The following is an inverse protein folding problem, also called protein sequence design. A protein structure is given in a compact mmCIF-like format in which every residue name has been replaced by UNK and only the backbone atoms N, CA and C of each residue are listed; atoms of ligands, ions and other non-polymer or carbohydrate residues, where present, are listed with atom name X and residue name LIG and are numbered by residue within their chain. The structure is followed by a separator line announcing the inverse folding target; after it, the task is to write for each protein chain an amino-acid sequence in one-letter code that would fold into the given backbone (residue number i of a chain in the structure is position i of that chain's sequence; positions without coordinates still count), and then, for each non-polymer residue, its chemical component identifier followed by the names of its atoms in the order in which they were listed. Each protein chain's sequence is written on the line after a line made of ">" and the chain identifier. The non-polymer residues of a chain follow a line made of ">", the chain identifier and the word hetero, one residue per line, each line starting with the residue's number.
data_IF_406069915736
#
_entry.id   IF_406069915736
#
_cell.length_a   1.000
_cell.length_b   1.000
_cell.length_c   1.000
_cell.angle_alpha   90.00
_cell.angle_beta   90.00
_cell.angle_gamma   90.00
#
_symmetry.space_group_name_H-M   'P 1'
#
loop_
_entity.id
_entity.type
_entity.pdbx_description
1 polymer ?
#
# COMPACT_ATOMS: atom_id res chain seq x y z
N UNK A 1 2.13 10.02 -12.32
CA UNK A 1 1.75 10.49 -11.01
C UNK A 1 1.56 9.93 -9.84
N UNK A 2 2.39 10.02 -9.01
CA UNK A 2 2.63 9.56 -8.11
C UNK A 2 1.13 10.16 -6.75
N UNK A 3 0.72 8.71 -6.04
CA UNK A 3 -0.38 8.62 -5.51
C UNK A 3 0.00 8.89 -4.10
N UNK A 4 -1.09 9.55 -3.07
CA UNK A 4 -0.95 9.12 -1.48
C UNK A 4 -1.28 7.91 -1.14
N UNK A 5 -0.91 7.76 0.09
CA UNK A 5 -1.25 6.17 0.65
C UNK A 5 -2.40 6.09 0.69
N UNK A 6 -3.26 7.11 0.92
CA UNK A 6 -5.24 6.70 1.38
C UNK A 6 -5.92 6.84 0.03
N UNK A 7 -5.14 7.37 -1.11
CA UNK A 7 -6.05 7.51 -2.60
C UNK A 7 -5.56 5.80 -3.22
N UNK A 8 -4.33 5.74 -3.03
CA UNK A 8 -3.83 4.09 -3.21
C UNK A 8 -4.74 3.19 -3.00
N UNK A 9 -4.95 3.47 -1.32
CA UNK A 9 -6.10 2.39 -0.58
C UNK A 9 -7.32 2.75 -0.92
N UNK A 10 -8.03 3.19 -1.79
CA UNK A 10 -9.48 3.58 -2.09
C UNK A 10 -9.13 3.36 -3.53
N UNK A 11 -8.43 2.97 -4.40
CA UNK A 11 -8.33 2.65 -5.53
C UNK A 11 -8.45 1.07 -5.72
N UNK A 12 -7.38 0.58 -4.49
CA UNK A 12 -7.60 -0.54 -3.84
C UNK A 12 -8.68 -1.20 -3.76
N UNK A 13 -9.60 -0.97 -2.52
CA UNK A 13 -10.77 -0.65 -2.26
C UNK A 13 -11.98 -1.11 -3.32
N UNK A 14 -11.92 0.12 -4.36
CA UNK A 14 -12.57 0.38 -5.43
C UNK A 14 -12.03 -1.09 -6.48
N UNK A 15 -11.47 -1.37 -6.79
CA UNK A 15 -11.32 -2.67 -7.38
C UNK A 15 -10.98 -4.25 -6.12
N UNK A 16 -11.65 -4.05 -5.31
CA UNK A 16 -12.14 -4.90 -4.00
C UNK A 16 -11.21 -5.70 -3.20
N UNK A 17 -9.78 -5.37 -3.73
CA UNK A 17 -8.99 -5.61 -2.85
C UNK A 17 -8.32 -5.09 -1.34
N UNK A 18 -8.39 -6.19 -0.30
CA UNK A 18 -9.09 -5.87 0.62
C UNK A 18 -8.12 -4.75 1.65
N UNK A 19 -8.67 -3.44 2.00
CA UNK A 19 -7.72 -2.81 3.17
C UNK A 19 -8.24 -2.34 4.13
N UNK A 20 -7.94 -1.60 4.77
CA UNK A 20 -9.16 -1.04 6.41
C UNK A 20 -9.47 -0.23 6.14
N UNK A 21 -10.31 0.37 6.64
CA UNK A 21 -11.28 1.84 6.73
C UNK A 21 -10.08 2.35 7.53
N UNK A 22 -9.94 3.84 6.43
CA UNK A 22 -9.21 4.84 7.46
C UNK A 22 -10.11 6.33 6.61
N UNK A 23 -9.78 7.35 7.25
CA UNK A 23 -10.17 8.47 7.39
C UNK A 23 -8.93 9.38 7.03
N UNK A 24 -9.03 10.45 5.56
CA UNK A 24 -8.08 11.66 6.03
C UNK A 24 -8.65 12.71 6.62
N UNK A 25 -7.72 13.60 7.55
CA UNK A 25 -8.11 14.38 8.19
C UNK A 25 -6.73 15.91 8.12
N UNK A 26 -6.86 16.82 7.79
CA UNK A 26 -5.91 18.18 8.09
C UNK A 26 -5.65 18.91 9.41
N UNK A 27 -6.84 18.28 10.05
CA UNK A 27 -6.44 19.16 11.41
C UNK A 27 -6.69 18.13 12.41
N UNK A 28 -5.63 18.48 13.96
CA UNK A 28 -5.96 17.03 15.17
C UNK A 28 -7.22 16.97 15.17
N UNK A 29 -8.08 17.80 15.69
CA UNK A 29 -9.38 17.71 16.43
C UNK A 29 -10.57 16.49 15.57
N UNK A 30 -10.41 16.84 13.76
CA UNK A 30 -10.96 15.77 13.00
C UNK A 30 -10.13 14.18 13.09
N UNK A 31 -8.84 14.11 13.37
CA UNK A 31 -8.26 12.90 13.93
C UNK A 31 -8.85 12.47 15.09
N UNK A 32 -9.36 13.00 16.00
CA UNK A 32 -9.92 12.54 17.42
C UNK A 32 -11.36 12.06 17.14
N UNK A 33 -11.75 13.35 16.33
CA UNK A 33 -13.46 12.30 16.09
C UNK A 33 -13.40 11.32 14.89
N UNK A 34 -12.39 10.87 14.05
CA UNK A 34 -12.25 9.77 12.88
C UNK A 34 -11.85 8.56 13.61
N UNK A 35 -11.17 8.63 14.85
CA UNK A 35 -10.66 7.43 15.96
C UNK A 35 -11.88 7.59 17.14
N UNK A 36 -12.71 8.37 16.98
CA UNK A 36 -14.32 8.04 18.17
C UNK A 36 -14.88 7.13 17.29
N UNK A 37 -15.06 7.55 16.03
CA UNK A 37 -15.86 7.10 15.28
C UNK A 37 -15.65 5.66 14.96
N UNK A 38 -14.04 4.92 14.74
CA UNK A 38 -13.99 3.75 14.46
C UNK A 38 -13.72 3.19 15.57
N UNK A 39 -13.85 3.70 16.91
CA UNK A 39 -13.97 3.10 17.55
C UNK A 39 -13.24 1.83 18.50
N UNK A 40 -12.36 2.06 17.86
CA UNK A 40 -10.62 0.98 18.07
C UNK A 40 -9.64 1.47 18.37
N UNK A 41 -8.39 0.80 18.81
CA UNK A 41 -6.79 2.04 18.39
C UNK A 41 -6.68 2.06 16.84
N UNK A 42 -6.12 2.80 16.56
CA UNK A 42 -5.82 3.41 15.74
C UNK A 42 -4.47 3.93 15.47
N UNK A 43 -3.58 3.70 14.12
CA UNK A 43 -2.23 4.31 13.31
C UNK A 43 -3.07 5.47 12.56
N UNK A 44 -2.19 6.60 13.23
CA UNK A 44 -2.22 7.90 12.34
C UNK A 44 -0.93 7.78 11.26
N UNK A 45 -0.99 8.06 9.99
CA UNK A 45 0.04 8.08 9.17
C UNK A 45 -0.22 9.42 8.43
N UNK A 46 1.10 9.99 8.22
CA UNK A 46 1.96 11.41 7.47
C UNK A 46 0.73 10.60 5.99
N UNK A 47 0.42 11.35 5.53
CA UNK A 47 0.50 11.12 3.92
C UNK A 47 1.16 12.87 3.07
N UNK A 48 2.10 11.55 2.44
CA UNK A 48 3.42 12.32 1.99
C UNK A 48 3.53 11.06 0.55
N UNK A 49 4.53 11.53 -0.42
CA UNK A 49 4.62 10.07 -1.68
C UNK A 49 5.74 9.40 -1.37
N UNK A 50 6.12 10.07 -0.71
CA UNK A 50 7.56 9.38 -0.05
C UNK A 50 7.36 8.57 0.79
N UNK A 51 8.90 7.45 0.78
CA UNK A 51 8.82 6.32 1.37
C UNK A 51 9.49 6.56 2.88
N UNK A 52 9.58 5.90 3.59
CA UNK A 52 10.39 5.53 5.02
C UNK A 52 9.94 6.48 5.94
N UNK A 53 8.35 6.74 6.18
CA UNK A 53 7.36 8.05 6.83
C UNK A 53 7.68 6.94 8.16
N UNK A 54 7.45 5.81 8.97
CA UNK A 54 7.77 5.34 9.86
C UNK A 54 9.08 5.58 10.72
N UNK A 55 10.00 5.41 10.13
CA UNK A 55 11.50 5.91 10.83
C UNK A 55 11.63 7.65 10.67
N UNK A 56 10.93 8.37 9.94
CA UNK A 56 10.68 9.58 9.93
C UNK A 56 9.64 10.27 11.34
N UNK A 57 9.03 8.99 11.94
CA UNK A 57 7.90 9.72 13.06
C UNK A 57 6.69 9.88 12.36
N UNK A 58 6.14 9.67 10.96
CA UNK A 58 5.59 10.06 10.25
C UNK A 58 3.94 8.66 10.74
N UNK A 59 4.24 7.94 11.11
CA UNK A 59 3.44 7.09 11.94
C UNK A 59 3.26 6.36 13.07
N UNK A 60 2.27 6.54 13.35
CA UNK A 60 2.32 6.17 15.22
C UNK A 60 0.87 5.63 15.49
N UNK A 61 0.82 5.04 16.30
CA UNK A 61 -0.11 4.26 17.11
C UNK A 61 -0.86 4.82 17.93
N UNK A 62 -2.50 5.04 18.68
CA UNK A 62 -3.17 5.58 19.45
C UNK A 62 -4.17 4.63 19.67
N UNK A 63 -3.95 4.75 20.94
CA UNK A 63 -5.23 4.01 21.78
C UNK A 63 -6.83 4.84 21.75
N UNK A 64 -6.87 5.44 21.73
CA UNK A 64 -7.78 5.99 21.96
C UNK A 64 -8.21 7.85 21.55
N UNK A 65 -8.83 8.40 21.27
CA UNK A 65 -9.06 9.91 20.03
C UNK A 65 -8.24 11.05 21.15
N UNK A 66 -7.91 11.30 22.01
CA UNK A 66 -6.98 12.19 23.07
C UNK A 66 -5.62 11.77 22.57
N UNK A 67 -5.01 10.34 22.29
CA UNK A 67 -3.68 10.16 21.75
C UNK A 67 -3.75 10.67 20.23
N UNK A 68 -5.12 9.79 19.35
CA UNK A 68 -4.96 10.53 18.64
C UNK A 68 -4.64 11.77 17.89
N UNK A 69 -5.95 12.75 19.33
CA UNK A 69 -5.05 13.97 18.41
C UNK A 69 -3.64 14.48 18.76
N UNK A 70 -2.84 14.09 20.34
CA UNK A 70 -1.83 14.13 20.14
C UNK A 70 -0.60 13.62 19.17
N UNK A 71 -0.93 12.64 18.65
CA UNK A 71 -0.01 12.07 17.54
C UNK A 71 -0.45 12.82 16.13
N UNK A 72 -1.52 12.99 15.69
CA UNK A 72 -1.77 13.98 14.72
C UNK A 72 -0.99 15.40 15.01
N UNK A 73 -0.88 16.51 16.21
CA UNK A 73 -0.50 17.25 16.31
C UNK A 73 1.20 17.25 15.97
N UNK A 74 1.57 16.14 16.58
CA UNK A 74 3.14 15.47 16.14
C UNK A 74 3.32 15.48 14.64
N UNK A 75 2.32 14.69 13.73
CA UNK A 75 3.10 14.38 12.24
C UNK A 75 2.03 16.14 11.08
N UNK A 76 1.48 16.52 11.98
CA UNK A 76 0.83 17.63 10.79
C UNK A 76 2.15 18.73 11.12
N UNK A 77 2.75 19.39 9.97
CA UNK A 77 3.87 20.07 9.75
C UNK A 77 5.02 19.91 9.84
N UNK A 78 5.34 18.31 9.76
CA UNK A 78 6.51 17.51 9.76
C UNK A 78 7.05 17.67 8.20
N UNK A 79 8.33 17.72 8.29
CA UNK A 79 8.78 17.52 7.21
C UNK A 79 9.65 16.55 7.36
N UNK A 80 9.21 15.83 6.17
CA UNK A 80 9.58 14.02 5.60
C UNK A 80 10.50 13.94 4.27
N UNK A 81 11.51 14.20 4.48
CA UNK A 81 12.64 14.40 3.29
C UNK A 81 12.33 15.60 2.04
N UNK A 82 11.85 16.94 2.82
CA UNK A 82 11.41 17.87 1.90
C UNK A 82 9.70 17.75 2.10
N UNK A 83 9.42 16.77 2.38
CA UNK A 83 7.68 16.86 1.75
C UNK A 83 7.23 17.39 3.34
N UNK A 84 6.25 18.42 3.15
CA UNK A 84 5.54 18.75 4.68
C UNK A 84 4.24 18.16 4.76
N UNK A 85 3.99 17.26 5.53
CA UNK A 85 2.85 16.51 6.24
C UNK A 85 1.84 17.41 6.20
N UNK A 86 1.26 17.63 5.53
CA UNK A 86 -0.66 18.62 5.42
C UNK A 86 -1.73 17.81 5.62
N UNK A 87 -1.43 16.85 5.79
CA UNK A 87 -2.71 15.79 6.13
C UNK A 87 -2.35 14.62 6.92
N UNK A 88 -3.32 13.76 7.20
CA UNK A 88 -3.02 12.63 8.20
C UNK A 88 -4.34 11.32 7.60
N UNK A 89 -3.35 10.31 7.62
CA UNK A 89 -4.96 9.31 7.61
C UNK A 89 -4.80 8.70 9.08
N UNK A 90 -6.08 8.33 9.41
CA UNK A 90 -6.33 7.78 10.76
C UNK A 90 -7.18 6.53 10.00
N UNK A 91 -6.69 5.43 10.66
CA UNK A 91 -7.16 3.96 9.91
C UNK A 91 -6.91 3.13 11.28
N UNK A 92 -7.85 1.94 11.28
CA UNK A 92 -7.65 1.20 12.09
C UNK A 92 -6.46 0.53 12.21
N UNK A 93 -6.11 0.14 13.91
CA UNK A 93 -5.12 -0.71 14.06
C UNK A 93 -5.39 -2.20 13.49
N UNK A 94 -4.07 -2.55 12.84
CA UNK A 94 -4.39 -4.23 12.83
C UNK A 94 -3.97 -4.75 13.08
N UNK A 95 -4.33 -5.95 14.15
CA UNK A 95 -3.40 -7.30 14.53
C UNK A 95 -2.70 -7.63 13.44
N UNK A 96 -1.49 -7.93 13.49
CA UNK A 96 -0.87 -8.68 12.74
C UNK A 96 0.31 -9.66 12.71
N UNK A 97 -0.39 -10.84 12.21
CA UNK A 97 0.81 -12.21 12.49
C UNK A 97 2.02 -12.00 11.38
N UNK A 98 1.99 -11.95 10.20
CA UNK A 98 2.98 -11.90 9.14
C UNK A 98 2.73 -10.56 8.65
N UNK A 99 3.89 -10.24 8.14
CA UNK A 99 4.27 -9.05 6.61
C UNK A 99 4.82 -9.75 5.58
N UNK A 100 4.10 -9.19 4.41
CA UNK A 100 4.88 -9.32 3.11
C UNK A 100 5.05 -8.14 2.85
N UNK A 101 5.56 -8.47 1.31
CA UNK A 101 6.30 -7.57 0.42
C UNK A 101 5.17 -8.35 -1.13
N UNK A 102 4.98 -7.00 -1.63
CA UNK A 102 4.21 -7.18 -3.51
C UNK A 102 4.69 -6.19 -3.60
N UNK A 103 4.83 -6.09 -5.38
CA UNK A 103 4.89 -5.08 -6.17
C UNK A 103 4.49 -5.82 -7.80
N UNK A 104 3.48 -5.06 -8.78
CA UNK A 104 3.89 -5.10 -10.28
C UNK A 104 4.10 -3.66 -10.29
N UNK A 105 5.32 -3.88 -11.14
CA UNK A 105 5.72 -2.61 -12.09
C UNK A 105 6.47 -3.09 -13.69
N UNK A 106 5.95 -1.81 -14.03
CA UNK A 106 6.56 -1.56 -15.21
C UNK A 106 8.06 -1.79 -15.44
N UNK A 107 9.10 -2.94 -16.29
CA UNK A 107 10.12 -3.01 -15.75
C UNK A 107 10.73 -2.68 -17.45
N UNK A 108 11.10 -1.51 -17.28
CA UNK A 108 11.67 -0.40 -18.87
C UNK A 108 12.82 -1.07 -19.67
N UNK A 109 13.50 -1.83 -18.17
CA UNK A 109 15.09 -2.71 -18.89
C UNK A 109 14.43 -3.56 -20.14
N UNK A 110 13.48 -4.64 -19.31
CA UNK A 110 13.46 -5.89 -19.76
C UNK A 110 12.25 -5.56 -21.06
N UNK A 111 11.32 -4.51 -20.76
CA UNK A 111 10.31 -4.52 -21.55
C UNK A 111 9.13 -5.25 -21.56
N UNK A 112 9.00 -5.24 -20.59
CA UNK A 112 7.58 -6.02 -19.63
C UNK A 112 7.34 -5.61 -18.67
N UNK A 113 6.17 -5.81 -18.12
CA UNK A 113 5.09 -6.29 -16.47
C UNK A 113 6.60 -7.20 -15.58
N UNK A 114 6.54 -6.74 -14.68
CA UNK A 114 7.71 -7.67 -13.68
C UNK A 114 6.47 -7.36 -12.20
N UNK A 115 6.52 -8.57 -12.17
CA UNK A 115 6.01 -9.08 -10.35
C UNK A 115 7.36 -9.39 -9.19
N UNK A 116 6.99 -8.49 -8.37
CA UNK A 116 7.83 -8.76 -7.13
C UNK A 116 7.36 -9.10 -5.55
N UNK A 117 7.69 -10.37 -5.08
CA UNK A 117 7.19 -10.63 -4.04
C UNK A 117 8.14 -11.29 -3.15
N UNK A 118 7.78 -11.57 -1.62
CA UNK A 118 8.52 -11.62 -0.85
C UNK A 118 7.81 -11.86 0.66
N UNK A 119 7.96 -13.45 1.44
CA UNK A 119 7.03 -13.40 2.83
C UNK A 119 8.09 -12.59 3.54
N UNK A 120 9.36 -11.75 3.24
CA UNK A 120 9.85 -10.47 4.16
C UNK A 120 9.09 -9.21 3.83
N UNK A 121 7.98 -8.57 4.31
CA UNK A 121 7.62 -7.37 4.55
C UNK A 121 7.61 -6.77 5.10
N UNK A 122 7.51 -5.51 5.22
CA UNK A 122 7.83 -4.16 6.18
C UNK A 122 9.12 -3.71 6.42
N UNK A 123 9.78 -4.38 5.63
CA UNK A 123 10.97 -3.31 5.37
C UNK A 123 11.25 -3.27 3.90
N UNK A 124 12.76 -1.97 3.82
CA UNK A 124 12.75 -1.26 2.41
C UNK A 124 13.64 -2.90 1.50
N UNK A 125 12.32 -2.42 0.68
CA UNK A 125 12.44 -3.54 -0.64
C UNK A 125 14.14 -3.48 -1.57
N UNK A 126 14.95 -2.85 -1.10
CA UNK A 126 15.96 -1.69 -2.06
C UNK A 126 16.94 -2.71 -1.19
N UNK A 127 16.80 -2.54 0.22
CA UNK A 127 17.32 -3.45 1.16
C UNK A 127 17.37 -4.79 1.11
N UNK A 128 16.62 -5.10 0.90
CA UNK A 128 16.44 -6.93 0.66
C UNK A 128 16.91 -7.63 -0.45
N UNK A 129 16.83 -5.97 -1.96
CA UNK A 129 17.18 -6.97 -2.84
C UNK A 129 18.57 -6.57 -3.21
N UNK A 130 19.24 -6.15 -2.12
CA UNK A 130 21.22 -6.15 -2.08
C UNK A 130 21.25 -7.55 -1.27
N UNK A 131 20.56 -7.73 -0.06
CA UNK A 131 21.41 -8.34 1.30
C UNK A 131 20.77 -9.65 1.02
N UNK A 132 19.25 -9.98 0.56
CA UNK A 132 18.98 -10.93 0.72
C UNK A 132 18.19 -11.40 -0.65
N UNK A 133 19.11 -11.25 -1.92
CA UNK A 133 18.49 -11.04 -3.57
C UNK A 133 17.26 -12.48 -3.79
N UNK A 134 17.65 -13.88 -2.93
CA UNK A 134 17.11 -14.80 -2.94
C UNK A 134 15.79 -14.77 -1.93
N UNK A 135 15.24 -14.09 -1.19
CA UNK A 135 14.39 -14.00 -0.55
C UNK A 135 13.64 -12.92 -1.66
N UNK A 136 13.80 -11.84 -2.54
CA UNK A 136 12.99 -11.30 -3.34
C UNK A 136 12.09 -12.23 -4.65
N UNK A 137 11.39 -12.54 -5.03
CA UNK A 137 10.70 -13.66 -5.93
C UNK A 137 11.23 -11.82 -7.20
N UNK A 138 11.32 -12.55 -8.73
CA UNK A 138 10.91 -11.35 -9.78
C UNK A 138 10.40 -12.26 -10.89
N UNK A 139 9.11 -11.90 -10.67
CA UNK A 139 8.31 -13.08 -12.02
C UNK A 139 8.25 -12.13 -13.13
N UNK A 140 8.22 -12.23 -14.29
CA UNK A 140 8.12 -11.64 -15.37
C UNK A 140 6.55 -11.48 -16.03
N UNK A 141 6.04 -10.68 -16.41
CA UNK A 141 4.49 -11.24 -16.04
C UNK A 141 4.34 -10.98 -18.05
N UNK A 142 3.44 -12.05 -18.78
CA UNK A 142 3.43 -11.68 -20.05
C UNK A 142 1.84 -10.70 -20.62
N UNK A 143 2.44 -10.07 -21.06
CA UNK A 143 1.51 -8.65 -21.21
C UNK A 143 -0.11 -9.07 -21.74
N UNK A 144 -0.21 -10.13 -22.88
CA UNK A 144 -1.15 -10.57 -23.33
C UNK A 144 -1.87 -11.47 -22.69
N UNK A 145 -0.97 -11.92 -21.43
CA UNK A 145 -2.18 -13.23 -20.80
C UNK A 145 -2.43 -12.91 -19.48
N UNK A 146 -1.39 -11.37 -19.27
CA UNK A 146 -1.19 -11.05 -17.55
C UNK A 146 -1.41 -11.98 -16.79
N UNK A 147 -2.47 -11.76 -15.47
CA UNK A 147 -2.20 -12.28 -14.23
C UNK A 147 -3.39 -12.94 -14.07
N UNK A 148 -3.51 -14.44 -14.29
CA UNK A 148 -4.69 -15.14 -13.40
C UNK A 148 -4.53 -15.92 -12.30
N UNK A 149 -5.27 -16.57 -11.87
CA UNK A 149 -4.94 -17.39 -10.63
C UNK A 149 -3.87 -18.24 -10.39
N UNK A 150 -3.92 -19.24 -11.92
CA UNK A 150 -2.47 -19.55 -11.89
C UNK A 150 -0.83 -19.09 -12.20
N UNK A 151 -1.18 -17.84 -12.86
CA UNK A 151 0.25 -17.20 -12.61
C UNK A 151 0.19 -16.31 -10.88
N UNK A 152 -0.28 -15.59 -10.24
CA UNK A 152 -0.91 -15.71 -8.93
C UNK A 152 -0.21 -16.81 -7.94
N UNK A 153 -0.56 -18.08 -8.28
CA UNK A 153 -0.07 -19.16 -7.38
C UNK A 153 1.21 -19.27 -7.78
N UNK A 154 1.76 -19.21 -8.63
CA UNK A 154 3.27 -19.08 -9.17
C UNK A 154 4.55 -17.81 -8.79
N UNK A 155 3.40 -16.66 -8.81
CA UNK A 155 4.09 -16.08 -7.65
C UNK A 155 4.29 -15.91 -6.53
N UNK A 156 2.86 -16.19 -5.52
CA UNK A 156 3.17 -16.89 -4.50
C UNK A 156 3.97 -17.62 -3.83
N UNK A 157 4.15 -18.48 -4.70
CA UNK A 157 5.08 -19.89 -4.11
C UNK A 157 6.56 -19.29 -4.63
N UNK A 158 6.81 -18.24 -5.64
CA UNK A 158 8.39 -18.06 -5.52
C UNK A 158 8.56 -17.11 -4.62
N UNK A 159 7.97 -16.58 -4.02
CA UNK A 159 7.58 -15.34 -2.94
C UNK A 159 7.66 -15.60 -1.87
N UNK A 160 7.73 -17.41 -1.88
CA UNK A 160 7.26 -18.20 -0.30
C UNK A 160 6.35 -18.15 0.54
N UNK A 161 5.71 -17.29 0.16
CA UNK A 161 4.52 -16.93 0.74
C UNK A 161 3.49 -18.29 1.49
N UNK A 162 3.44 -18.26 2.77
CA UNK A 162 2.71 -19.51 4.17
C UNK A 162 2.04 -20.29 3.04
N UNK A 163 1.77 -21.36 3.08
CA UNK A 163 0.96 -22.23 1.97
C UNK A 163 -0.85 -22.00 3.11
N UNK A 164 -0.68 -21.59 4.87
CA UNK A 164 -2.03 -21.83 5.13
C UNK A 164 -2.38 -20.54 4.42
N UNK A 165 -2.10 -19.25 3.69
CA UNK A 165 -2.48 -17.82 3.32
C UNK A 165 -2.29 -17.81 1.70
N UNK A 166 -1.66 -18.65 1.31
CA UNK A 166 -1.15 -18.70 -0.21
C UNK A 166 -2.46 -18.55 -1.45
N UNK A 167 -3.45 -19.16 -0.76
CA UNK A 167 -4.94 -19.06 -2.06
C UNK A 167 -5.05 -17.59 -1.53
N UNK A 168 -5.18 -17.05 -0.91
CA UNK A 168 -6.20 -16.13 -0.57
C UNK A 168 -4.86 -14.90 -0.70
N UNK A 169 -3.58 -14.53 -0.68
CA UNK A 169 -2.75 -14.41 -1.18
C UNK A 169 -2.80 -13.59 -2.92
N UNK A 170 -2.94 -14.94 -3.45
CA UNK A 170 -2.97 -15.05 -4.86
C UNK A 170 -4.51 -14.50 -5.21
N UNK A 171 -4.93 -14.71 -4.54
CA UNK A 171 -6.63 -14.08 -5.34
C UNK A 171 -6.82 -12.51 -4.81
N UNK A 172 -5.99 -11.62 -3.67
CA UNK A 172 -5.48 -10.42 -4.20
C UNK A 172 -4.39 -10.18 -5.16
N UNK A 173 -3.78 -10.64 -4.98
CA UNK A 173 -2.92 -10.55 -6.40
C UNK A 173 -3.32 -10.63 -8.01
N UNK A 174 -4.41 -11.49 -8.33
CA UNK A 174 -4.93 -11.15 -9.24
C UNK A 174 -5.71 -9.40 -9.20
N UNK A 175 -6.53 -9.60 -7.72
CA UNK A 175 -7.26 -8.07 -8.22
C UNK A 175 -5.97 -6.69 -7.92
N UNK A 176 -4.78 -7.08 -7.54
CA UNK A 176 -4.06 -5.68 -7.84
C UNK A 176 -3.29 -5.82 -8.82
N UNK A 177 -3.06 -6.97 -10.03
CA UNK A 177 -3.26 -6.76 -11.31
C UNK A 177 -4.36 -6.34 -12.16
N UNK A 178 -5.57 -6.75 -12.14
CA UNK A 178 -6.47 -6.03 -12.37
C UNK A 178 -6.50 -4.66 -12.17
N UNK A 179 -6.59 -3.96 -10.71
CA UNK A 179 -6.10 -2.54 -10.49
C UNK A 179 -4.59 -2.11 -11.47
N UNK A 180 -3.54 -3.04 -11.41
CA UNK A 180 -2.59 -2.06 -12.15
C UNK A 180 -2.64 -1.94 -14.32
N UNK A 181 -3.65 -2.73 -14.14
CA UNK A 181 -4.15 -2.90 -15.63
C UNK A 181 -5.09 -1.65 -15.69
N UNK A 182 -6.16 -1.42 -15.04
CA UNK A 182 -7.59 -0.91 -15.38
C UNK A 182 -6.88 0.17 -15.09
N UNK A 183 -6.24 0.80 -14.42
CA UNK A 183 -5.70 2.39 -13.95
C UNK A 183 -4.74 3.10 -14.67
N UNK A 184 -4.19 2.11 -15.82
CA UNK A 184 -2.70 2.42 -16.58
C UNK A 184 -2.02 2.78 -15.25
N UNK A 185 -1.45 2.17 -14.43
CA UNK A 185 -0.34 1.91 -13.49
C UNK A 185 0.72 1.36 -14.36
N UNK A 186 1.87 2.21 -13.72
CA UNK A 186 3.28 1.73 -13.69
C UNK A 186 4.05 1.26 -12.75
N UNK A 187 3.23 1.35 -11.33
CA UNK A 187 3.37 0.96 -10.08
C UNK A 187 2.56 0.26 -9.24
N UNK A 188 2.02 -0.56 -8.88
CA UNK A 188 1.15 -1.12 -7.82
C UNK A 188 2.35 -1.70 -7.04
N UNK A 189 2.21 -1.11 -5.76
CA UNK A 189 3.05 -2.00 -4.31
C UNK A 189 2.35 -1.86 -3.01
N UNK A 190 2.69 -2.84 -2.32
CA UNK A 190 1.63 -3.32 -1.05
C UNK A 190 3.23 -3.75 -0.33
N UNK A 191 3.17 -2.50 0.44
CA UNK A 191 4.55 -2.83 1.63
C UNK A 191 3.75 -2.64 3.12
N UNK A 192 3.49 -3.12 3.75
CA UNK A 192 3.09 -4.38 3.88
C UNK A 192 1.79 -4.76 3.29
N UNK A 193 1.93 -6.16 3.24
CA UNK A 193 0.65 -7.02 2.69
C UNK A 193 0.62 -7.81 3.39
N UNK A 194 -0.50 -7.52 4.52
CA UNK A 194 -0.28 -8.80 6.15
C UNK A 194 -1.27 -9.30 5.73
N UNK A 195 -1.12 -10.58 6.71
CA UNK A 195 -1.81 -11.47 7.23
C UNK A 195 -2.50 -10.97 9.26
N UNK A 196 -3.70 -11.16 9.14
CA UNK A 196 -3.99 -10.91 10.04
C UNK A 196 -4.22 -12.40 10.80
N UNK A 197 -4.76 -12.44 12.38
CA UNK A 197 -4.93 -13.58 13.00
C UNK A 197 -6.23 -14.30 12.64
N UNK A 198 -6.87 -14.48 11.64
CA UNK A 198 -7.92 -14.42 11.07
C UNK A 198 -7.62 -15.11 9.51
N UNK A 199 -6.19 -15.22 9.41
CA UNK A 199 -5.83 -15.55 7.70
C UNK A 199 -6.14 -14.97 6.74
N UNK A 200 -6.82 -13.59 7.23
CA UNK A 200 -7.15 -12.55 6.30
C UNK A 200 -5.54 -11.99 5.46
N UNK A 201 -5.62 -11.47 4.03
CA UNK A 201 -4.53 -11.14 3.66
C UNK A 201 -5.18 -9.55 3.01
N UNK A 202 -4.86 -8.50 4.10
CA UNK A 202 -4.86 -7.13 3.69
C UNK A 202 -3.74 -6.30 3.10
N UNK A 203 -4.44 -5.29 2.65
CA UNK A 203 -3.42 -4.02 2.13
C UNK A 203 -3.08 -3.32 3.04
N UNK A 204 -1.65 -3.23 3.87
CA UNK A 204 -2.08 -2.36 5.22
C UNK A 204 -1.48 -0.95 4.85
N UNK A 205 -0.70 -0.66 3.32
CA UNK A 205 0.00 0.19 2.83
C UNK A 205 -0.52 -0.04 1.84
N UNK A 206 -0.27 1.14 0.85
CA UNK A 206 -0.36 1.10 -1.06
C UNK A 206 0.91 2.04 -1.39
N UNK A 207 1.65 1.93 -2.39
CA UNK A 207 2.25 2.78 -3.28
C UNK A 207 1.78 2.26 -4.79
N UNK A 208 0.82 3.63 -5.46
CA UNK A 208 0.60 3.46 -6.88
C UNK A 208 0.95 4.32 -7.68
N UNK A 209 1.88 4.35 -8.64
CA UNK A 209 1.85 5.21 -9.81
C UNK A 209 1.32 5.33 -11.48
N UNK A 210 0.68 6.33 -11.73
CA UNK A 210 -0.12 5.91 -12.97
C UNK A 210 0.70 6.63 -14.08
N UNK A 211 0.33 5.87 -14.85
CA UNK A 211 0.80 6.52 -16.30
C UNK A 211 0.06 7.96 -16.63
N UNK A 212 1.02 9.26 -16.46
CA UNK A 212 0.72 10.32 -16.74
C UNK A 212 -0.29 10.77 -18.82
N UNK A 213 0.30 9.64 -19.33
CA UNK A 213 0.14 9.82 -20.85
C UNK A 213 -1.28 8.90 -20.78
N UNK A 214 -1.84 8.16 -20.32
CA UNK A 214 -3.01 7.73 -19.82
C UNK A 214 -3.96 8.44 -19.81
N UNK A 215 -3.76 9.68 -19.07
CA UNK A 215 -4.92 10.65 -18.17
C UNK A 215 -5.70 10.74 -19.68
N UNK A 216 -5.96 11.03 -21.12
CA UNK A 216 -6.87 10.89 -21.64
C UNK A 216 -8.22 10.10 -21.33
N UNK A 217 -7.97 9.02 -21.00
CA UNK A 217 -9.30 8.10 -20.58
C UNK A 217 -9.05 7.22 -19.29
N UNK A 218 -8.80 8.11 -18.84
CA UNK A 218 -8.83 8.11 -16.87
C UNK A 218 -9.61 9.65 -16.78
N UNK A 219 -10.27 9.88 -16.99
CA UNK A 219 -11.36 11.40 -16.12
C UNK A 219 -10.58 11.55 -15.44
N UNK A 220 -11.29 10.60 -14.52
CA UNK A 220 -11.44 10.30 -12.54
C UNK A 220 -10.35 10.65 -11.54
N UNK A 221 -9.04 10.09 -12.54
CA UNK A 221 -7.65 10.34 -12.66
C UNK A 221 -7.38 12.17 -12.38
N UNK A 222 -8.01 12.92 -12.81
CA UNK A 222 -8.03 14.25 -12.34
C UNK A 222 -8.68 14.84 -10.86
N UNK A 223 -9.35 13.61 -10.41
CA UNK A 223 -9.76 14.19 -8.53
C UNK A 223 -8.12 13.88 -7.93
N UNK A 224 -7.21 12.76 -8.38
CA UNK A 224 -6.27 12.65 -7.70
C UNK A 224 -5.26 13.22 -7.59
N UNK A 225 -4.97 14.25 -8.55
CA UNK A 225 -3.96 15.01 -8.91
C UNK A 225 -3.82 15.91 -7.74
N UNK A 226 -2.66 15.88 -6.77
CA UNK A 226 -2.42 16.90 -5.99
C UNK A 226 -2.10 17.99 -6.08
N UNK A 227 -2.40 19.01 -6.03
CA UNK A 227 -3.09 20.46 -5.72
C UNK A 227 -1.69 20.96 -4.74
N UNK A 228 -1.86 20.49 -4.14
CA UNK A 228 -0.84 21.32 -2.54
C UNK A 228 0.81 20.94 -2.75
#
# INVERSE_FOLDING_TARGET
>A
MDLYEYQAKDLFAAHGVPVLPGRTVDNAADAAAAASELGTAVVVKAQVKTGGRGKAGGVKLAQNADETKEKAEAILGLDIKGHTVHQVLVTEASDISEEYYFSFLLDRSNRTFLAMCSAEGGMEIEELAVERPEALARIAIDPIAGVDKAKADEIVAAGKIPAAVADEAANVIVKLWETFVAEDATLVEVNPLVRDPQDKVIALDGKVTLDENAAFRHEAHAQLVDER
#
